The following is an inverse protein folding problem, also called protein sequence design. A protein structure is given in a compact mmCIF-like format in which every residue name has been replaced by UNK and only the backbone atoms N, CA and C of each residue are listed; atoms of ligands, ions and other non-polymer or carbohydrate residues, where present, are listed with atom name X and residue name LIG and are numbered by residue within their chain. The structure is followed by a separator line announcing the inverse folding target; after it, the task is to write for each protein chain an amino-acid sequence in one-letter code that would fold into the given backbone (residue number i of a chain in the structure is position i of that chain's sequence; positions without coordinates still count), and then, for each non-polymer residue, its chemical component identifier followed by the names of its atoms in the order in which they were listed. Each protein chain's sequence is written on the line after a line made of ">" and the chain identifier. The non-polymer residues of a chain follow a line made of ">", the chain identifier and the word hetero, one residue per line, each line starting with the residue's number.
data_IF_842501811610
#
_entry.id   IF_842501811610
#
_cell.length_a   1.000
_cell.length_b   1.000
_cell.length_c   1.000
_cell.angle_alpha   90.00
_cell.angle_beta   90.00
_cell.angle_gamma   90.00
#
_symmetry.space_group_name_H-M   'P 1'
#
loop_
_entity.id
_entity.type
_entity.pdbx_description
1 polymer ?
#
# COMPACT_ATOMS: atom_id res chain seq x y z
N UNK A 1 -22.69 -8.74 -6.23
CA UNK A 1 -23.56 -9.72 -7.36
C UNK A 1 -24.75 -8.79 -7.86
N UNK A 2 -25.79 -7.75 -7.23
CA UNK A 2 -26.61 -6.61 -7.71
C UNK A 2 -25.95 -5.82 -8.53
N UNK A 3 -24.87 -5.61 -7.88
CA UNK A 3 -24.00 -3.70 -8.56
C UNK A 3 -23.04 -4.06 -9.78
N UNK A 4 -22.70 -5.62 -9.64
CA UNK A 4 -21.90 -6.31 -10.48
C UNK A 4 -23.02 -6.85 -11.87
N UNK A 5 -24.17 -6.28 -11.66
CA UNK A 5 -25.42 -7.30 -12.99
C UNK A 5 -24.63 -8.92 -12.94
N UNK A 6 -24.38 -9.51 -11.67
CA UNK A 6 -24.31 -10.81 -11.60
C UNK A 6 -25.88 -11.23 -11.39
N UNK A 7 -26.39 -11.74 -11.89
CA UNK A 7 -27.36 -12.44 -11.74
C UNK A 7 -27.16 -13.71 -11.33
N UNK A 8 -26.61 -14.69 -11.55
CA UNK A 8 -26.22 -16.22 -11.63
C UNK A 8 -24.95 -16.19 -10.43
N UNK A 9 -24.78 -17.86 -9.89
CA UNK A 9 -23.89 -18.34 -9.32
C UNK A 9 -23.00 -19.08 -9.99
N UNK A 10 -23.55 -19.15 -11.38
CA UNK A 10 -22.91 -19.87 -12.41
C UNK A 10 -21.70 -18.26 -12.62
N UNK A 11 -21.82 -17.42 -12.71
CA UNK A 11 -20.82 -16.45 -13.19
C UNK A 11 -19.67 -16.19 -12.63
N UNK A 12 -19.56 -16.95 -11.45
CA UNK A 12 -18.38 -16.90 -10.43
C UNK A 12 -17.69 -17.92 -10.20
N UNK A 13 -16.31 -17.65 -10.61
CA UNK A 13 -15.34 -18.91 -10.71
C UNK A 13 -14.71 -19.45 -9.44
N UNK A 14 -14.14 -18.83 -9.00
CA UNK A 14 -13.86 -18.97 -7.46
C UNK A 14 -14.04 -17.63 -6.16
N UNK A 15 -13.72 -17.80 -5.10
CA UNK A 15 -14.26 -17.28 -4.20
C UNK A 15 -12.43 -16.52 -3.94
N UNK A 16 -12.39 -15.35 -3.43
CA UNK A 16 -10.90 -14.94 -2.80
C UNK A 16 -10.90 -14.19 -1.41
N UNK A 17 -10.23 -14.31 -0.78
CA UNK A 17 -10.15 -13.91 0.45
C UNK A 17 -8.68 -13.40 1.21
N UNK A 18 -8.68 -12.16 1.47
CA UNK A 18 -7.54 -11.67 2.20
C UNK A 18 -6.63 -13.15 3.18
N UNK A 19 -5.42 -13.57 3.29
CA UNK A 19 -5.23 -14.35 4.02
C UNK A 19 -4.22 -13.45 5.13
N UNK A 20 -3.71 -12.88 4.71
CA UNK A 20 -3.05 -11.91 5.58
C UNK A 20 -1.95 -11.03 4.69
N UNK A 21 -1.26 -9.89 6.00
CA UNK A 21 -1.10 -9.73 6.68
C UNK A 21 -2.60 -8.93 7.11
N UNK A 22 -2.69 -8.82 8.59
CA UNK A 22 -3.76 -8.10 8.88
C UNK A 22 -4.17 -8.42 10.80
N UNK A 23 -4.91 -7.76 11.02
CA UNK A 23 -5.87 -8.04 12.10
C UNK A 23 -6.10 -9.52 12.29
N UNK A 24 -5.98 -9.99 13.45
CA UNK A 24 -6.43 -11.28 13.71
C UNK A 24 -8.25 -11.88 13.77
N UNK A 25 -8.79 -11.15 14.61
CA UNK A 25 -10.29 -10.95 14.34
C UNK A 25 -10.92 -10.80 13.30
N UNK A 26 -10.88 -9.39 12.45
CA UNK A 26 -11.17 -9.48 10.92
C UNK A 26 -10.96 -10.48 9.99
N UNK A 27 -9.91 -10.94 10.30
CA UNK A 27 -9.13 -11.96 8.94
C UNK A 27 -9.80 -13.82 9.65
N UNK A 28 -10.14 -13.37 10.42
CA UNK A 28 -10.92 -14.81 10.90
C UNK A 28 -12.09 -15.06 10.30
N UNK A 29 -12.99 -13.83 10.62
CA UNK A 29 -14.30 -13.76 10.35
C UNK A 29 -14.15 -13.79 8.54
N UNK A 30 -13.32 -13.44 7.86
CA UNK A 30 -13.65 -13.25 6.44
C UNK A 30 -13.07 -14.85 6.22
N UNK A 31 -12.18 -15.33 6.91
CA UNK A 31 -11.48 -16.90 6.46
C UNK A 31 -12.85 -17.60 6.65
N UNK A 32 -13.57 -17.68 7.92
CA UNK A 32 -14.49 -18.40 7.77
C UNK A 32 -15.67 -18.16 7.22
N UNK A 33 -16.43 -16.64 6.73
CA UNK A 33 -17.19 -16.54 5.83
C UNK A 33 -16.96 -17.44 4.21
N UNK A 34 -15.70 -17.13 4.07
CA UNK A 34 -15.35 -17.62 2.78
C UNK A 34 -15.62 -19.42 2.58
N UNK A 35 -14.77 -20.02 3.41
CA UNK A 35 -15.39 -21.30 3.80
C UNK A 35 -16.23 -21.34 3.80
N UNK A 36 -17.30 -21.29 4.45
CA UNK A 36 -19.19 -21.31 4.59
C UNK A 36 -19.32 -20.92 2.93
N UNK A 37 -18.75 -20.31 1.96
CA UNK A 37 -19.38 -20.16 1.15
C UNK A 37 -18.99 -20.92 0.18
N UNK A 38 -17.81 -21.18 0.33
CA UNK A 38 -17.01 -22.35 -0.47
C UNK A 38 -17.52 -23.43 -0.90
N UNK A 39 -18.35 -24.19 0.62
CA UNK A 39 -18.69 -24.99 0.87
C UNK A 39 -20.08 -25.52 0.14
N UNK A 40 -21.06 -24.05 0.44
CA UNK A 40 -22.11 -23.98 -0.35
C UNK A 40 -22.43 -24.19 -1.65
N UNK A 41 -21.54 -23.01 -2.46
CA UNK A 41 -21.13 -22.80 -3.38
C UNK A 41 -20.74 -24.19 -4.70
N UNK A 42 -20.00 -24.13 -3.83
CA UNK A 42 -18.86 -25.83 -4.23
C UNK A 42 -17.97 -24.84 -5.83
N UNK A 43 -17.31 -23.71 -4.96
CA UNK A 43 -16.97 -22.67 -5.53
C UNK A 43 -15.14 -23.25 -4.97
N UNK A 44 -14.08 -23.42 -5.80
CA UNK A 44 -12.54 -23.05 -5.07
C UNK A 44 -12.67 -21.83 -4.53
N UNK A 45 -11.35 -21.41 -3.50
CA UNK A 45 -11.04 -21.14 -2.74
C UNK A 45 -9.37 -20.30 -3.81
N UNK A 46 -9.05 -19.23 -3.38
CA UNK A 46 -7.78 -18.61 -3.45
C UNK A 46 -7.36 -17.57 -2.22
N UNK A 47 -6.71 -18.02 -1.11
CA UNK A 47 -5.79 -17.05 -0.70
C UNK A 47 -4.96 -16.43 -1.07
N UNK A 48 -5.09 -14.60 -0.56
CA UNK A 48 -4.30 -13.52 -1.22
C UNK A 48 -3.50 -13.02 -0.59
N UNK A 49 -2.71 -12.45 -0.50
CA UNK A 49 -1.32 -11.52 0.06
C UNK A 49 -1.95 -10.35 0.03
N UNK A 50 -2.34 -9.39 1.12
CA UNK A 50 -2.83 -8.31 1.02
C UNK A 50 -2.09 -7.56 0.56
N UNK A 51 -0.83 -7.36 0.74
CA UNK A 51 0.41 -6.45 0.04
C UNK A 51 0.22 -6.33 -1.55
N UNK A 52 0.45 -8.05 -1.79
CA UNK A 52 0.51 -7.89 -3.10
C UNK A 52 -0.86 -7.38 -3.26
N UNK A 53 -1.97 -7.56 -3.30
CA UNK A 53 -2.78 -7.37 -3.73
C UNK A 53 -3.41 -5.66 -4.61
N UNK A 54 -2.44 -4.71 -3.05
CA UNK A 54 -2.38 -3.59 -3.53
C UNK A 54 -1.98 -3.14 -4.72
N UNK A 55 -0.12 -4.04 -4.76
CA UNK A 55 0.42 -3.84 -6.07
C UNK A 55 -0.08 -4.17 -7.19
N UNK A 56 -0.71 -5.16 -7.11
CA UNK A 56 -1.03 -6.11 -8.89
C UNK A 56 -2.23 -5.53 -8.99
N UNK A 57 -3.18 -4.36 -8.13
CA UNK A 57 -4.09 -3.69 -8.52
C UNK A 57 -3.71 -2.21 -8.70
N UNK A 58 -2.51 -1.99 -8.16
CA UNK A 58 -2.21 -0.26 -8.73
C UNK A 58 -1.45 -0.46 -9.92
N UNK A 59 -1.17 -1.89 -10.61
CA UNK A 59 -0.32 -1.97 -11.64
C UNK A 59 -1.22 -2.20 -12.60
N UNK A 60 -2.39 -3.22 -12.46
CA UNK A 60 -3.78 -2.67 -13.53
C UNK A 60 -4.43 -1.59 -13.87
N UNK A 61 -4.42 -0.70 -12.93
CA UNK A 61 -5.38 0.56 -12.99
C UNK A 61 -4.84 1.74 -13.71
N UNK A 62 -3.12 1.60 -13.26
CA UNK A 62 -1.72 2.46 -13.64
C UNK A 62 -1.33 2.35 -14.63
N UNK A 63 -1.36 1.21 -15.57
CA UNK A 63 -0.42 0.33 -16.54
C UNK A 63 1.31 0.08 -15.90
N UNK A 64 1.40 0.74 -14.51
CA UNK A 64 2.89 0.52 -14.34
C UNK A 64 3.11 -0.95 -14.61
N UNK A 65 4.40 -1.28 -15.75
CA UNK A 65 4.66 -2.38 -15.46
C UNK A 65 5.96 -2.86 -14.71
N UNK A 66 7.36 -2.63 -14.56
CA UNK A 66 7.54 -3.28 -12.99
C UNK A 66 8.15 -1.88 -12.47
N UNK A 67 7.75 -1.58 -11.71
CA UNK A 67 8.14 0.18 -11.08
C UNK A 67 8.98 -0.94 -9.33
N UNK A 68 9.02 0.05 -8.98
CA UNK A 68 9.83 0.43 -7.30
C UNK A 68 8.01 0.39 -6.81
N UNK A 69 7.64 0.06 -5.75
CA UNK A 69 6.43 0.20 -5.16
C UNK A 69 6.81 0.72 -3.65
N UNK A 70 6.27 1.90 -3.32
CA UNK A 70 5.92 2.37 -2.22
C UNK A 70 4.61 2.37 -1.66
N UNK A 71 4.49 0.92 -0.72
CA UNK A 71 3.35 0.97 0.03
C UNK A 71 3.11 1.64 1.34
N UNK A 72 2.15 1.76 1.09
CA UNK A 72 1.99 3.34 2.27
C UNK A 72 0.38 3.39 3.02
N UNK A 73 0.46 2.53 4.03
CA UNK A 73 -0.99 2.68 4.58
C UNK A 73 -0.86 2.91 5.93
N UNK A 74 -2.32 3.08 6.72
CA UNK A 74 -2.52 3.24 7.95
C UNK A 74 -1.87 1.79 8.96
N UNK A 75 -1.81 0.71 8.45
CA UNK A 75 -0.30 -0.25 9.28
C UNK A 75 0.45 -0.92 8.58
N UNK A 76 0.78 -0.87 7.30
CA UNK A 76 2.14 -0.61 6.32
C UNK A 76 3.16 0.60 5.92
N UNK A 77 3.99 0.41 5.89
CA UNK A 77 5.23 1.20 5.39
C UNK A 77 6.57 0.33 4.82
N UNK A 78 6.18 -0.01 3.08
CA UNK A 78 7.05 -0.78 3.03
C UNK A 78 8.00 -0.31 1.25
N UNK A 79 8.86 -0.53 0.90
CA UNK A 79 9.42 0.01 -0.28
C UNK A 79 9.68 -1.66 -0.78
N UNK A 80 9.21 -2.02 -2.05
CA UNK A 80 8.90 -3.10 -2.96
C UNK A 80 9.43 -3.10 -4.28
N UNK A 81 9.58 -3.99 -4.80
CA UNK A 81 10.26 -4.54 -5.78
C UNK A 81 10.25 -5.67 -6.59
N UNK A 82 10.07 -6.15 -7.39
CA UNK A 82 9.82 -7.70 -8.28
C UNK A 82 10.89 -7.97 -8.51
N UNK A 83 11.48 -9.03 -7.93
CA UNK A 83 12.76 -9.69 -8.07
C UNK A 83 12.71 -11.30 -8.30
N UNK A 84 13.48 -11.95 -9.27
CA UNK A 84 13.20 -13.47 -8.79
C UNK A 84 11.75 -14.18 -8.60
N UNK A 85 10.39 -13.56 -9.60
CA UNK A 85 9.28 -14.54 -9.51
C UNK A 85 8.68 -13.63 -8.10
N UNK A 86 9.44 -12.78 -6.97
CA UNK A 86 8.64 -12.78 -6.09
C UNK A 86 8.92 -10.68 -5.83
N UNK A 87 8.02 -10.52 -4.85
CA UNK A 87 7.51 -9.32 -4.61
C UNK A 87 9.15 -9.12 -3.36
N UNK A 88 10.72 -8.37 -3.34
CA UNK A 88 11.13 -8.25 -2.44
C UNK A 88 10.94 -7.28 -1.63
N UNK A 89 10.98 -7.11 -0.06
CA UNK A 89 10.80 -5.75 0.58
C UNK A 89 12.46 -5.40 0.57
N UNK A 90 12.83 -3.97 -0.19
CA UNK A 90 13.90 -3.50 0.27
C UNK A 90 14.19 -2.59 1.62
N UNK A 91 12.86 -1.64 1.93
CA UNK A 91 12.95 -1.14 2.95
C UNK A 91 11.44 -1.33 3.67
N UNK A 92 11.34 -0.47 5.06
CA UNK A 92 10.10 -0.90 5.67
C UNK A 92 10.44 -0.28 7.04
N UNK A 93 9.53 0.27 7.96
CA UNK A 93 9.61 0.76 9.00
C UNK A 93 9.82 -0.31 10.31
N UNK A 94 10.21 -0.50 11.30
CA UNK A 94 10.63 -1.01 11.98
C UNK A 94 9.74 -0.87 13.15
N UNK A 95 8.77 0.11 13.37
CA UNK A 95 7.95 0.41 14.44
C UNK A 95 6.41 0.46 14.27
N UNK A 96 6.33 1.83 13.70
CA UNK A 96 4.97 1.90 13.24
C UNK A 96 4.45 2.39 12.12
N UNK A 97 3.59 2.57 11.46
CA UNK A 97 3.09 2.87 9.85
C UNK A 97 3.10 4.29 9.42
N UNK A 98 3.38 5.35 8.70
CA UNK A 98 3.37 6.09 8.82
C UNK A 98 1.65 6.73 8.71
N UNK A 99 1.16 6.00 8.76
CA UNK A 99 -0.27 6.50 8.23
C UNK A 99 -1.13 6.22 10.29
N UNK A 100 -0.15 5.63 10.44
CA UNK A 100 -0.69 5.22 12.18
C UNK A 100 -0.05 6.55 12.51
N UNK A 101 1.12 6.89 12.49
CA UNK A 101 1.69 7.97 12.84
C UNK A 101 1.32 9.35 12.38
N UNK A 102 0.55 9.84 11.43
CA UNK A 102 -0.38 10.97 11.02
C UNK A 102 -1.24 10.86 11.56
N UNK A 103 -2.18 9.18 11.96
CA UNK A 103 -3.30 9.46 12.74
C UNK A 103 -3.39 9.63 14.24
N UNK A 104 -2.21 9.42 14.71
CA UNK A 104 -1.86 10.00 16.28
C UNK A 104 -1.78 11.36 16.02
N UNK A 105 -0.67 11.91 15.70
CA UNK A 105 -0.67 13.43 15.25
C UNK A 105 -1.44 13.92 15.25
N UNK A 106 -2.61 13.69 14.41
CA UNK A 106 -4.13 14.58 14.42
C UNK A 106 -4.85 14.35 15.76
N UNK A 107 -5.07 13.28 16.09
CA UNK A 107 -5.52 13.57 17.27
C UNK A 107 -4.76 14.29 18.54
N UNK A 108 -3.36 14.42 18.43
CA UNK A 108 -3.17 15.59 19.19
C UNK A 108 -3.34 16.32 18.86
N UNK A 109 -3.67 17.37 17.54
CA UNK A 109 -4.16 18.42 17.49
C UNK A 109 -5.71 18.30 17.40
N UNK A 110 -6.50 17.27 18.34
CA UNK A 110 -7.88 17.06 17.92
C UNK A 110 -9.06 17.25 16.75
N UNK A 111 -7.55 17.01 15.65
CA UNK A 111 -8.54 16.95 14.03
C UNK A 111 -9.45 15.95 14.22
N UNK A 112 -10.61 16.08 13.07
CA UNK A 112 -11.84 14.98 13.09
C UNK A 112 -11.16 13.82 12.44
N UNK A 113 -11.96 12.82 12.65
CA UNK A 113 -11.59 11.57 11.86
C UNK A 113 -12.23 11.40 10.36
N UNK A 114 -13.66 12.57 10.37
CA UNK A 114 -14.08 12.69 9.00
C UNK A 114 -13.42 13.45 7.91
N UNK A 115 -13.22 13.09 7.02
CA UNK A 115 -13.14 11.82 6.19
C UNK A 115 -12.31 10.98 6.42
N UNK A 116 -10.68 11.48 6.93
CA UNK A 116 -9.72 10.97 7.43
C UNK A 116 -8.58 11.63 8.11
N UNK A 117 -8.07 11.21 8.95
CA UNK A 117 -6.90 11.88 9.82
C UNK A 117 -6.11 12.31 9.15
N UNK A 118 -5.41 11.47 7.87
CA UNK A 118 -4.64 12.03 7.26
C UNK A 118 -4.63 13.23 6.47
N UNK A 119 -6.61 12.95 5.61
CA UNK A 119 -6.65 13.67 4.74
C UNK A 119 -6.95 15.14 5.80
N UNK A 120 -6.95 15.33 6.57
CA UNK A 120 -7.51 16.53 7.84
C UNK A 120 -6.09 16.88 8.00
N UNK A 121 -4.39 16.16 8.00
CA UNK A 121 -3.58 16.88 8.13
C UNK A 121 -3.14 17.52 7.21
N UNK A 122 -3.66 16.97 6.07
CA UNK A 122 -2.67 16.94 4.71
C UNK A 122 -3.96 18.59 4.26
N UNK A 123 -4.84 19.34 4.49
CA UNK A 123 -5.68 20.34 4.12
C UNK A 123 -4.81 21.11 4.99
N UNK A 124 -4.97 21.00 6.32
CA UNK A 124 -4.23 21.94 7.53
C UNK A 124 -2.70 22.38 7.44
N UNK A 125 -1.77 21.35 6.95
CA UNK A 125 -0.63 21.59 6.43
C UNK A 125 -0.28 22.68 5.49
N UNK A 126 -1.26 22.57 4.12
CA UNK A 126 -1.78 23.36 2.70
C UNK A 126 -1.96 24.98 3.34
N UNK A 127 -1.94 25.04 4.92
CA UNK A 127 -1.96 26.17 5.54
C UNK A 127 -0.53 27.04 6.41
N UNK A 128 0.12 26.01 6.48
CA UNK A 128 1.08 25.96 7.08
C UNK A 128 2.57 26.68 6.21
N UNK A 129 2.83 27.89 6.83
CA UNK A 129 3.97 29.19 6.70
C UNK A 129 5.34 28.79 6.95
N UNK A 130 5.63 27.86 8.25
CA UNK A 130 6.96 27.68 8.86
C UNK A 130 7.01 26.41 9.04
N UNK A 131 8.19 26.06 8.02
CA UNK A 131 9.37 24.97 8.91
C UNK A 131 9.46 25.19 9.87
N UNK A 132 9.08 23.67 11.03
CA UNK A 132 9.94 23.73 12.16
C UNK A 132 11.21 22.47 11.79
N UNK A 133 11.90 22.21 12.44
CA UNK A 133 12.99 21.52 12.14
C UNK A 133 12.64 20.24 13.34
N UNK A 134 12.05 18.95 12.65
CA UNK A 134 11.91 17.98 13.29
C UNK A 134 12.93 16.52 12.50
N UNK A 135 13.05 15.28 13.90
CA UNK A 135 14.08 14.52 13.78
C UNK A 135 13.91 13.88 12.31
N UNK A 136 14.82 13.79 11.22
CA UNK A 136 15.06 13.07 10.51
C UNK A 136 15.82 11.71 10.36
N UNK A 137 14.75 10.57 10.53
CA UNK A 137 15.68 9.26 11.00
C UNK A 137 15.22 8.35 9.89
N UNK A 138 16.52 8.19 8.79
CA UNK A 138 16.81 7.18 7.97
C UNK A 138 18.10 6.31 8.51
N UNK A 139 18.02 4.82 8.68
CA UNK A 139 18.64 4.22 9.06
C UNK A 139 18.98 3.25 7.82
N UNK A 140 20.00 3.10 6.75
CA UNK A 140 20.38 1.90 5.67
C UNK A 140 18.77 2.31 4.83
N UNK A 141 17.68 1.44 4.80
CA UNK A 141 16.54 0.94 4.39
C UNK A 141 15.68 1.08 5.24
N UNK A 142 15.67 1.23 6.60
CA UNK A 142 14.24 1.81 7.35
C UNK A 142 14.11 2.97 7.80
N UNK A 143 13.20 3.09 8.36
CA UNK A 143 12.64 4.52 8.78
C UNK A 143 11.73 4.39 9.80
N UNK A 144 12.46 4.60 11.29
CA UNK A 144 11.37 4.39 12.34
C UNK A 144 10.64 5.95 12.88
N UNK A 145 9.43 5.79 12.31
CA UNK A 145 8.40 6.71 12.88
C UNK A 145 8.04 7.46 14.51
N UNK A 146 8.13 6.37 15.00
CA UNK A 146 8.12 6.01 16.53
C UNK A 146 8.54 7.93 17.17
N UNK A 147 10.29 7.91 16.94
CA UNK A 147 11.00 9.04 17.29
C UNK A 147 10.40 10.17 16.92
N UNK A 148 10.13 10.67 15.70
CA UNK A 148 9.61 11.52 15.18
C UNK A 148 8.00 11.88 15.41
N UNK A 149 7.13 11.12 15.98
CA UNK A 149 5.84 11.11 16.44
C UNK A 149 6.31 11.53 17.91
N UNK A 150 7.00 10.87 19.20
CA UNK A 150 6.94 11.44 20.18
C UNK A 150 7.72 13.10 20.57
N UNK A 151 8.34 13.03 19.34
CA UNK A 151 9.43 14.54 19.65
C UNK A 151 8.43 15.77 19.50
N UNK A 152 7.03 15.51 18.22
CA UNK A 152 6.30 16.52 17.93
C UNK A 152 5.06 16.21 18.52
N UNK A 153 4.83 15.05 19.12
CA UNK A 153 3.29 15.33 20.49
C UNK A 153 4.51 15.78 21.35
N UNK A 154 5.35 16.17 22.14
CA UNK A 154 5.50 16.59 23.12
C UNK A 154 5.87 18.22 22.79
N UNK A 155 6.50 18.74 21.80
CA UNK A 155 6.93 19.61 20.81
C UNK A 155 5.45 20.68 20.39
N UNK A 156 4.57 20.16 20.55
CA UNK A 156 3.60 21.02 20.09
C UNK A 156 2.40 21.07 21.01
N UNK A 157 2.66 20.70 22.28
CA UNK A 157 2.46 21.13 23.39
C UNK A 157 2.79 22.19 24.06
N UNK A 158 4.38 22.35 24.09
CA UNK A 158 4.90 23.70 24.32
C UNK A 158 4.66 24.77 23.48
N UNK A 159 5.06 24.45 22.02
CA UNK A 159 4.99 25.47 21.32
C UNK A 159 3.69 26.03 21.04
N UNK A 160 2.65 25.56 21.15
CA UNK A 160 1.22 25.75 20.56
C UNK A 160 0.60 26.64 21.80
N UNK A 161 1.01 26.53 23.81
CA UNK A 161 0.86 26.95 24.15
C UNK A 161 1.58 28.45 24.02
N UNK A 162 2.95 28.77 23.79
CA UNK A 162 3.70 29.68 24.04
C UNK A 162 3.19 30.88 22.25
N UNK A 163 2.57 29.98 21.28
CA UNK A 163 2.35 30.68 20.23
C UNK A 163 3.50 30.85 19.74
N UNK A 164 4.63 30.13 19.40
CA UNK A 164 5.66 29.85 18.74
C UNK A 164 5.30 29.05 17.07
N UNK A 165 4.53 28.24 16.83
CA UNK A 165 3.74 28.03 15.72
C UNK A 165 2.63 27.61 15.55
N UNK A 166 1.83 27.22 14.77
CA UNK A 166 0.57 26.83 14.23
C UNK A 166 0.72 25.47 14.18
N UNK A 167 -1.49 24.86 14.64
CA UNK A 167 -1.03 23.69 14.00
C UNK A 167 -0.89 23.10 12.50
N UNK A 168 -1.08 24.16 11.69
CA UNK A 168 -0.64 24.40 10.08
C UNK A 168 0.80 24.17 10.18
N UNK A 169 1.71 25.30 10.47
CA UNK A 169 2.88 24.64 10.58
C UNK A 169 3.69 23.12 11.17
N UNK A 170 3.43 22.64 11.99
CA UNK A 170 3.28 21.23 12.50
C UNK A 170 2.93 19.90 11.72
N UNK A 171 1.58 20.67 11.32
CA UNK A 171 1.48 19.27 10.03
C UNK A 171 1.91 19.76 8.93
N UNK A 172 2.53 20.54 7.92
CA UNK A 172 3.18 21.26 7.39
C UNK A 172 4.78 20.53 7.40
N UNK A 173 5.62 20.60 8.70
CA UNK A 173 6.46 20.07 9.14
C UNK A 173 6.92 18.62 8.95
N UNK A 174 5.79 18.01 9.30
CA UNK A 174 5.72 16.89 9.59
C UNK A 174 5.26 16.00 8.35
N UNK A 175 4.55 16.31 7.70
CA UNK A 175 4.42 16.20 6.34
C UNK A 175 5.77 16.04 5.53
N UNK A 176 6.27 17.05 5.21
CA UNK A 176 7.53 17.82 4.60
C UNK A 176 8.78 16.28 5.04
N UNK A 177 8.90 16.20 6.64
CA UNK A 177 9.95 15.36 7.16
C UNK A 177 9.96 13.89 6.71
N UNK A 178 8.53 13.33 7.22
CA UNK A 178 8.00 12.01 6.75
C UNK A 178 8.35 11.56 5.09
N UNK A 179 7.72 12.72 4.56
CA UNK A 179 7.73 12.15 3.22
C UNK A 179 8.81 12.47 2.36
N UNK A 180 10.24 13.44 2.78
CA UNK A 180 11.35 12.85 2.44
C UNK A 180 11.90 12.32 2.87
N UNK A 181 11.58 11.35 3.75
CA UNK A 181 12.09 10.15 4.41
C UNK A 181 11.79 8.72 3.45
N UNK A 182 10.50 8.94 3.32
CA UNK A 182 9.69 7.65 2.19
C UNK A 182 10.44 7.84 0.53
N UNK A 183 10.54 9.15 0.37
CA UNK A 183 11.30 9.61 -1.43
C UNK A 183 12.83 8.98 -1.37
N UNK A 184 13.51 9.58 -0.08
CA UNK A 184 14.67 8.97 -0.18
C UNK A 184 14.67 7.51 -0.21
N UNK A 185 14.07 6.81 0.43
CA UNK A 185 14.35 5.36 0.76
C UNK A 185 13.92 4.80 -1.07
N UNK A 186 12.63 5.41 -1.13
CA UNK A 186 12.54 4.81 -2.53
C UNK A 186 13.68 5.01 -3.53
N UNK A 187 14.20 6.11 -3.73
CA UNK A 187 15.29 6.76 -4.86
C UNK A 187 16.12 5.70 -4.33
N UNK A 188 16.44 5.32 -3.46
CA UNK A 188 17.86 4.02 -3.30
C UNK A 188 17.20 3.00 -3.73
N UNK A 189 16.18 2.74 -4.26
CA UNK A 189 15.41 1.35 -3.86
C UNK A 189 15.76 1.53 -5.54
N UNK A 190 15.13 2.54 -6.21
CA UNK A 190 15.10 2.48 -7.42
C UNK A 190 16.54 2.55 -7.97
N UNK A 191 17.74 3.14 -7.58
CA UNK A 191 19.09 3.06 -7.62
C UNK A 191 19.48 1.49 -7.86
N UNK A 192 19.22 0.91 -6.68
CA UNK A 192 19.58 -0.39 -6.37
C UNK A 192 18.97 -1.19 -7.34
N UNK A 193 17.61 -1.24 -7.71
CA UNK A 193 16.62 -2.67 -8.74
C UNK A 193 17.53 -2.26 -10.23
N UNK A 194 17.80 -0.67 -10.30
CA UNK A 194 17.89 -0.10 -12.05
C UNK A 194 16.50 0.49 -12.13
N UNK A 195 15.34 0.58 -11.65
CA UNK A 195 13.89 0.63 -12.21
C UNK A 195 14.01 2.27 -12.12
N UNK A 196 13.81 3.10 -13.04
CA UNK A 196 12.81 4.29 -13.41
C UNK A 196 11.38 4.54 -12.91
N UNK A 197 10.59 3.61 -12.81
CA UNK A 197 8.81 3.93 -12.00
C UNK A 197 8.83 3.94 -10.63
N UNK A 198 8.01 4.37 -10.57
CA UNK A 198 7.36 4.06 -9.05
C UNK A 198 6.08 4.55 -9.40
N UNK A 199 5.67 3.11 -8.64
CA UNK A 199 3.76 3.41 -7.81
C UNK A 199 4.20 3.42 -6.41
N UNK A 200 2.86 4.43 -6.82
CA UNK A 200 2.79 4.75 -4.89
C UNK A 200 0.99 3.37 -4.52
N UNK A 201 1.14 2.81 -3.19
CA UNK A 201 -0.46 2.12 -3.08
C UNK A 201 -0.82 2.60 -1.67
N UNK A 202 -1.52 2.03 -1.40
CA UNK A 202 -2.28 2.28 0.40
C UNK A 202 -2.75 3.45 0.12
N UNK A 203 -3.25 3.84 1.18
CA UNK A 203 -4.45 5.05 1.40
C UNK A 203 -3.49 6.09 1.77
N UNK A 204 -2.62 6.26 1.93
CA UNK A 204 -1.07 7.23 2.96
C UNK A 204 -0.70 7.80 1.25
N UNK A 205 -0.50 6.72 0.51
CA UNK A 205 -0.38 7.25 -1.06
C UNK A 205 -1.13 8.32 -1.66
N UNK A 206 -2.68 8.30 -1.00
CA UNK A 206 -3.86 9.51 -2.17
C UNK A 206 -3.16 11.11 -2.00
N UNK A 207 -2.44 11.13 -0.63
CA UNK A 207 -1.88 12.21 -0.13
C UNK A 207 -0.74 12.81 -1.46
N UNK A 208 -2.15 13.97 -2.04
CA UNK A 208 -1.24 15.05 -3.21
C UNK A 208 0.11 15.66 -2.62
N UNK A 209 0.59 15.86 -1.97
CA UNK A 209 1.92 16.33 -1.15
C UNK A 209 2.92 14.79 -1.95
N UNK A 210 2.69 14.05 -0.98
CA UNK A 210 3.40 13.21 -0.96
C UNK A 210 3.55 12.36 -2.96
N UNK A 211 2.75 12.56 -3.06
CA UNK A 211 2.99 12.50 -4.76
C UNK A 211 3.09 13.55 -5.35
N UNK A 212 3.39 14.77 -5.32
CA UNK A 212 4.08 16.00 -5.48
C UNK A 212 5.57 15.48 -5.62
N UNK A 213 6.20 15.10 -4.48
CA UNK A 213 7.77 14.49 -3.90
C UNK A 213 8.09 13.72 -4.67
N UNK A 214 7.45 12.65 -4.60
CA UNK A 214 7.63 11.83 -5.80
C UNK A 214 7.93 11.61 -7.03
N UNK A 215 6.58 12.77 -7.70
CA UNK A 215 6.54 13.04 -8.73
C UNK A 215 7.98 13.97 -9.35
N UNK A 216 8.46 14.60 -8.71
CA UNK A 216 9.37 15.66 -9.11
C UNK A 216 10.69 14.47 -8.66
N UNK A 217 11.04 13.88 -7.47
CA UNK A 217 12.29 12.63 -7.83
C UNK A 217 12.50 11.77 -9.09
N UNK A 218 10.61 11.31 -9.35
CA UNK A 218 10.73 10.39 -10.22
C UNK A 218 11.37 11.13 -11.91
N UNK A 219 10.98 12.32 -11.87
CA UNK A 219 11.33 12.95 -13.19
C UNK A 219 12.95 13.62 -13.56
N UNK A 220 13.33 13.46 -12.28
CA UNK A 220 14.68 13.54 -12.26
C UNK A 220 15.53 12.86 -12.87
N UNK A 221 15.15 11.44 -12.50
CA UNK A 221 16.14 10.32 -12.58
C UNK A 221 15.13 10.14 -13.96
N UNK A 222 14.21 10.60 -14.88
CA UNK A 222 13.71 10.16 -16.07
C UNK A 222 12.73 9.07 -15.70
N UNK A 223 12.41 9.15 -15.06
CA UNK A 223 11.14 7.95 -14.76
C UNK A 223 10.02 8.67 -14.29
N UNK A 224 8.85 7.62 -14.08
CA UNK A 224 7.26 7.92 -13.93
C UNK A 224 7.11 7.50 -12.27
N UNK A 225 5.95 8.44 -12.45
CA UNK A 225 5.44 7.92 -10.95
C UNK A 225 3.50 7.81 -11.40
N UNK A 226 3.34 6.46 -11.09
CA UNK A 226 2.22 6.00 -11.13
C UNK A 226 1.22 6.38 -9.56
N UNK A 227 0.40 6.88 -9.79
CA UNK A 227 -0.30 6.87 -8.27
C UNK A 227 -1.64 6.50 -8.74
N UNK A 228 -2.65 5.57 -7.61
CA UNK A 228 -3.74 5.43 -7.86
C UNK A 228 -4.97 6.65 -7.30
N UNK A 229 -5.94 6.82 -7.68
CA UNK A 229 -7.23 7.49 -6.93
C UNK A 229 -7.33 6.54 -5.84
N UNK A 230 -8.54 6.91 -4.59
CA UNK A 230 -9.00 6.68 -3.91
C UNK A 230 -9.68 5.69 -3.92
N UNK A 231 -10.37 5.11 -4.82
CA UNK A 231 -10.86 4.05 -5.35
C UNK A 231 -10.21 2.64 -5.36
N UNK A 232 -9.56 2.56 -5.48
CA UNK A 232 -8.16 1.43 -5.60
C UNK A 232 -7.05 1.45 -4.82
N UNK A 233 -6.92 2.72 -4.30
CA UNK A 233 -5.61 2.94 -3.11
C UNK A 233 -5.81 2.55 -1.81
N UNK A 234 -7.02 3.01 -1.35
CA UNK A 234 -7.63 1.98 -0.22
C UNK A 234 -7.72 0.49 -0.22
N UNK A 235 -7.70 -0.01 1.25
CA UNK A 235 -8.51 -1.11 1.05
C UNK A 235 -9.82 -1.28 0.53
N UNK A 236 -9.76 -2.62 0.03
CA UNK A 236 -10.95 -2.93 -1.29
C UNK A 236 -11.04 -4.20 -1.63
N UNK A 237 -12.26 -4.77 -1.58
CA UNK A 237 -12.47 -6.08 -2.16
C UNK A 237 -12.30 -6.74 -3.41
N UNK A 238 -12.12 -5.48 -4.73
CA UNK A 238 -11.93 -5.66 -5.49
C UNK A 238 -10.30 -5.92 -5.46
N UNK A 239 -9.27 -5.53 -5.53
CA UNK A 239 -8.13 -6.01 -5.11
C UNK A 239 -7.17 -7.36 -5.15
N UNK A 240 -8.48 -7.88 -3.80
CA UNK A 240 -8.31 -9.02 -3.27
C UNK A 240 -8.61 -10.40 -4.46
N UNK A 241 -10.25 -9.92 -5.42
CA UNK A 241 -10.72 -10.47 -6.26
C UNK A 241 -9.67 -10.46 -7.32
N UNK A 242 -9.29 -9.45 -7.92
CA UNK A 242 -8.56 -9.30 -8.95
C UNK A 242 -7.21 -10.19 -8.79
N UNK A 243 -6.46 -10.37 -8.01
CA UNK A 243 -4.94 -10.70 -7.71
C UNK A 243 -5.67 -12.17 -7.63
N UNK A 244 -6.17 -12.96 -6.56
CA UNK A 244 -6.57 -13.72 -6.96
C UNK A 244 -7.62 -14.27 -8.48
N UNK A 245 -7.72 -13.57 -9.20
CA UNK A 245 -8.16 -13.94 -10.23
C UNK A 245 -7.61 -14.62 -11.07
N UNK A 246 -6.27 -13.34 -11.29
CA UNK A 246 -4.52 -13.90 -10.98
C UNK A 246 -3.95 -15.39 -10.97
N UNK A 247 -4.33 -15.10 -9.87
CA UNK A 247 -3.44 -16.45 -9.09
C UNK A 247 -4.14 -17.83 -9.99
N UNK A 248 -5.95 -17.69 -9.43
CA UNK A 248 -6.55 -18.56 -10.27
C UNK A 248 -6.49 -19.33 -11.87
N UNK A 249 -6.28 -17.69 -12.35
CA UNK A 249 -6.19 -18.39 -14.11
C UNK A 249 -4.30 -18.88 -14.01
N UNK A 250 -3.82 -19.26 -13.22
CA UNK A 250 -2.86 -19.59 -13.44
C UNK A 250 -2.25 -21.05 -12.50
N UNK A 251 -3.66 -21.39 -12.49
CA UNK A 251 -4.47 -22.93 -11.87
C UNK A 251 -3.79 -22.51 -10.26
N UNK A 252 -3.27 -22.00 -9.22
CA UNK A 252 -2.78 -21.28 -7.98
C UNK A 252 -4.85 -21.76 -7.40
N UNK A 253 -5.03 -22.37 -6.45
CA UNK A 253 -5.89 -22.93 -5.63
C UNK A 253 -5.61 -23.32 -4.03
N UNK A 254 -6.88 -22.96 -4.01
CA UNK A 254 -6.17 -23.23 -1.98
C UNK A 254 -7.35 -24.19 -1.30
N UNK A 255 -6.58 -25.16 -0.55
CA UNK A 255 -7.38 -26.36 -0.06
C UNK A 255 -8.31 -25.96 0.76
N UNK A 256 -9.52 -26.87 1.51
CA UNK A 256 -10.35 -26.17 2.55
C UNK A 256 -9.76 -26.12 3.92
N UNK A 257 -8.57 -27.28 4.10
CA UNK A 257 -7.58 -27.53 5.06
C UNK A 257 -6.83 -26.33 5.37
N UNK A 258 -6.26 -25.38 4.25
CA UNK A 258 -4.97 -24.58 4.41
C UNK A 258 -5.83 -23.32 4.18
N UNK A 259 -7.34 -22.65 3.96
CA UNK A 259 -7.95 -21.87 3.66
C UNK A 259 -7.68 -21.22 5.43
N UNK A 260 -6.31 -20.80 5.54
CA UNK A 260 -6.76 -20.56 6.68
C UNK A 260 -5.91 -18.76 7.13
N UNK A 261 -5.98 -18.24 8.12
CA UNK A 261 -5.32 -16.74 8.14
C UNK A 261 -4.14 -16.59 8.86
N UNK A 262 -3.08 -15.82 8.38
CA UNK A 262 -2.27 -15.23 9.25
C UNK A 262 -1.78 -14.10 9.95
N UNK A 263 -1.94 -13.09 10.41
CA UNK A 263 -1.50 -11.98 10.76
C UNK A 263 0.19 -11.24 10.00
N UNK A 264 0.39 -12.61 9.82
CA UNK A 264 2.30 -12.06 9.83
C UNK A 264 2.79 -12.98 8.19
N UNK A 265 1.44 -12.10 7.51
CA UNK A 265 1.91 -12.90 5.99
C UNK A 265 3.10 -12.23 5.11
N UNK A 266 4.35 -12.42 4.76
CA UNK A 266 5.46 -11.71 4.34
C UNK A 266 5.01 -11.43 2.80
N UNK A 267 5.16 -9.89 2.01
CA UNK A 267 4.93 -10.44 0.72
C UNK A 267 6.04 -10.67 0.36
N UNK A 268 7.12 -11.54 0.57
CA UNK A 268 7.98 -12.32 -0.61
C UNK A 268 8.04 -13.49 -0.67
N UNK A 269 6.93 -14.06 0.72
CA UNK A 269 6.70 -15.43 0.84
C UNK A 269 5.92 -15.68 -0.78
N UNK A 270 5.18 -14.78 -1.17
CA UNK A 270 3.97 -14.91 -2.49
C UNK A 270 5.20 -14.99 -3.73
N UNK A 271 4.81 -16.34 -4.53
CA UNK A 271 5.54 -16.09 -5.73
C UNK A 271 4.46 -15.91 -6.67
N UNK A 272 4.67 -14.49 -7.42
CA UNK A 272 3.67 -13.97 -8.55
C UNK A 272 3.99 -14.80 -9.65
N UNK A 273 3.87 -15.79 -9.97
CA UNK A 273 3.65 -16.46 -11.08
C UNK A 273 3.14 -16.10 -12.38
N UNK A 274 2.34 -14.95 -12.25
CA UNK A 274 1.60 -14.83 -13.38
C UNK A 274 2.31 -13.38 -13.75
N UNK A 275 3.59 -12.91 -12.94
CA UNK A 275 4.49 -12.44 -14.11
C UNK A 275 5.39 -12.78 -14.67
N UNK A 276 5.48 -14.38 -14.51
CA UNK A 276 6.97 -14.90 -15.44
C UNK A 276 6.09 -14.69 -16.85
N UNK A 277 4.87 -14.84 -17.28
CA UNK A 277 4.68 -15.30 -18.29
C UNK A 277 4.68 -13.59 -19.07
N UNK A 278 4.21 -12.79 -18.22
CA UNK A 278 4.70 -11.33 -19.15
C UNK A 278 5.69 -11.00 -19.20
N UNK A 279 7.09 -11.17 -18.27
CA UNK A 279 8.39 -10.85 -18.49
C UNK A 279 8.73 -12.15 -19.71
N UNK A 280 8.33 -13.14 -19.98
CA UNK A 280 8.33 -13.66 -20.74
C UNK A 280 8.21 -13.57 -22.30
N UNK A 281 6.74 -13.04 -22.26
CA UNK A 281 6.63 -11.98 -23.34
C UNK A 281 7.08 -11.15 -23.41
N UNK A 282 7.40 -9.68 -22.69
CA UNK A 282 8.52 -8.94 -22.90
C UNK A 282 10.28 -9.52 -23.31
N UNK A 283 10.35 -10.40 -23.04
CA UNK A 283 11.57 -11.11 -23.63
C UNK A 283 11.46 -11.67 -24.83
N UNK A 284 10.20 -11.52 -25.63
CA UNK A 284 10.41 -12.10 -26.58
C UNK A 284 9.98 -13.95 -26.42
N UNK A 285 9.56 -14.90 -25.56
CA UNK A 285 9.59 -15.69 -26.10
C UNK A 285 7.77 -16.40 -25.89
N UNK A 286 7.53 -16.98 -26.93
CA UNK A 286 5.85 -16.85 -27.67
C UNK A 286 4.75 -17.54 -26.33
N UNK A 287 3.98 -16.85 -26.58
CA UNK A 287 3.05 -17.53 -25.84
C UNK A 287 1.67 -16.82 -25.35
N UNK A 288 0.88 -16.92 -26.33
CA UNK A 288 -0.86 -16.83 -26.64
C UNK A 288 -1.51 -16.66 -25.65
N UNK A 289 -1.56 -15.67 -24.12
CA UNK A 289 -3.15 -15.28 -23.16
C UNK A 289 -3.45 -14.26 -24.09
N UNK A 290 -4.74 -13.76 -24.27
CA UNK A 290 -5.50 -12.66 -24.78
C UNK A 290 -5.79 -12.63 -23.70
N UNK A 291 -6.26 -11.60 -22.53
CA UNK A 291 -7.23 -11.40 -21.22
C UNK A 291 -8.22 -10.48 -22.20
N UNK A 292 -9.29 -10.51 -22.59
CA UNK A 292 -10.24 -10.01 -23.50
C UNK A 292 -10.89 -8.91 -22.25
N UNK A 293 -11.19 -7.66 -22.71
CA UNK A 293 -12.06 -6.54 -21.98
C UNK A 293 -13.05 -7.06 -21.45
#
# INVERSE_FOLDING_TARGET
>A
MSEAGVTTLADVDCLCYTRGPGMGAPLQVSAVAVRVLAQLWKKPLVAVNHCVAHIEMGRAVTGAEDPVVLYVSGGNTQVIAYSEGRYRIFGETIDIAVGNCLDRFARVLNLSNDPSPGYNIEQLAKKGEKFLDLPYVVKGWTFPFSGILSYIEATAVEKLKNNECTPADLCYSLQETIFAMLVEITERAMAHCDKKDVLIVGGVGCNERLQEMMRTMCSERGGRLFATDDRYCVDNGAMIAYTGLLAYAHGIRTPLEESTFTQRFRTDEVEAIWRGDILAKANGLDGKVSIVD
#
